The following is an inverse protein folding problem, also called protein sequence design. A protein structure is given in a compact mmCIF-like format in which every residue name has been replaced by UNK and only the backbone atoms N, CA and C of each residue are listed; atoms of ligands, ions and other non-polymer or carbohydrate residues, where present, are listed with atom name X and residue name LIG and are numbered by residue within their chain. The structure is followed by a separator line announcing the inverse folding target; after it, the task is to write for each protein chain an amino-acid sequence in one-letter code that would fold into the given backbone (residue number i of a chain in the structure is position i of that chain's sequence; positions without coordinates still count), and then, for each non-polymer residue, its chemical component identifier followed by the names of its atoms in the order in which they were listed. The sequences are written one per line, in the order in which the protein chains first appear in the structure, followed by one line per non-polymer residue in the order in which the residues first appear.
data_IF_632220587651
#
_entry.id   IF_632220587651
#
_cell.length_a   1.000
_cell.length_b   1.000
_cell.length_c   1.000
_cell.angle_alpha   90.00
_cell.angle_beta   90.00
_cell.angle_gamma   90.00
#
_symmetry.space_group_name_H-M   'P 1'
#
loop_
_entity.id
_entity.type
_entity.pdbx_description
1 polymer ?
#
# COMPACT_ATOMS: atom_id res chain seq x y z
N UNK A 1 11.31 16.23 2.26
CA UNK A 1 11.02 14.80 2.59
C UNK A 1 9.76 14.52 3.42
N UNK A 2 9.14 13.64 3.20
CA UNK A 2 7.61 13.23 3.75
C UNK A 2 7.71 13.35 5.09
N UNK A 3 8.64 13.29 5.88
CA UNK A 3 8.15 13.30 7.51
C UNK A 3 7.83 11.82 7.93
N UNK A 4 8.23 10.81 7.54
CA UNK A 4 8.09 9.65 7.90
C UNK A 4 9.11 9.07 8.44
N UNK A 5 8.52 8.75 9.96
CA UNK A 5 9.92 8.04 10.92
C UNK A 5 9.83 6.40 9.87
N UNK A 6 11.06 6.03 9.87
CA UNK A 6 11.45 4.49 9.38
C UNK A 6 10.61 3.72 9.98
N UNK A 7 11.03 4.06 11.46
CA UNK A 7 10.02 2.29 12.38
C UNK A 7 8.85 2.52 12.39
N UNK A 8 8.45 3.59 12.37
CA UNK A 8 6.81 3.86 12.05
C UNK A 8 6.09 3.44 10.69
N UNK A 9 6.98 3.37 9.65
CA UNK A 9 7.02 2.77 8.09
C UNK A 9 6.66 1.77 8.11
N UNK A 10 7.45 1.33 8.99
CA UNK A 10 7.87 -0.41 8.66
C UNK A 10 6.72 -1.13 10.00
N UNK A 11 6.31 -0.85 11.06
CA UNK A 11 5.37 -1.16 12.04
C UNK A 11 3.90 -1.09 11.05
N UNK A 12 3.70 0.05 10.16
CA UNK A 12 2.32 0.10 9.81
C UNK A 12 2.74 -1.03 8.09
N UNK A 13 3.62 -1.26 8.05
CA UNK A 13 3.67 -2.30 6.42
C UNK A 13 4.24 -3.70 7.03
N UNK A 14 4.86 -4.19 7.92
CA UNK A 14 5.47 -5.43 8.06
C UNK A 14 4.88 -5.92 9.67
N UNK A 15 3.85 -5.16 9.62
CA UNK A 15 2.96 -6.39 11.65
C UNK A 15 2.66 -7.20 10.55
N UNK A 16 2.48 -8.25 11.43
CA UNK A 16 1.93 -9.56 10.77
C UNK A 16 0.41 -9.73 10.00
N UNK A 17 -0.65 -8.72 10.66
CA UNK A 17 -1.74 -8.62 9.81
C UNK A 17 -2.14 -7.20 9.22
N UNK A 18 -0.83 -6.43 9.13
CA UNK A 18 -0.70 -5.03 8.55
C UNK A 18 -1.08 -4.32 7.19
N UNK A 19 -1.63 -5.21 6.35
CA UNK A 19 -2.50 -5.44 5.40
C UNK A 19 -3.58 -5.66 5.33
N UNK A 20 -4.56 -4.58 4.42
CA UNK A 20 -6.20 -5.08 4.60
C UNK A 20 -6.00 -5.22 2.78
N UNK A 21 -6.28 -5.75 2.03
CA UNK A 21 -6.95 -5.55 0.64
C UNK A 21 -8.04 -5.34 0.30
N UNK A 22 -7.98 -3.83 -0.51
CA UNK A 22 -9.18 -3.26 -0.71
C UNK A 22 -9.72 -3.83 -2.28
N UNK A 23 -10.90 -4.03 -2.12
CA UNK A 23 -11.67 -4.67 -3.57
C UNK A 23 -11.74 -3.67 -4.36
N UNK A 24 -11.37 -3.16 -5.67
CA UNK A 24 -10.68 -2.57 -6.27
C UNK A 24 -12.12 -2.68 -7.74
N UNK A 25 -12.86 -2.78 -7.73
CA UNK A 25 -13.86 -2.81 -8.85
C UNK A 25 -13.51 -2.19 -10.23
N UNK A 26 -11.88 -2.00 -10.27
CA UNK A 26 -12.00 -0.43 -10.76
C UNK A 26 -11.22 -1.46 -12.63
N UNK A 27 -11.43 -0.76 -13.76
CA UNK A 27 -10.82 -0.89 -14.83
C UNK A 27 -9.39 -1.47 -15.05
N UNK A 28 -8.43 -0.56 -14.36
CA UNK A 28 -7.48 -1.11 -14.25
C UNK A 28 -6.35 -2.10 -14.17
N UNK A 29 -7.31 -3.24 -13.28
CA UNK A 29 -6.99 -4.63 -12.90
C UNK A 29 -6.01 -4.23 -11.80
N UNK A 30 -5.33 -3.46 -11.02
CA UNK A 30 -4.30 -3.46 -10.02
C UNK A 30 -5.37 -3.62 -8.40
N UNK A 31 -4.48 -4.21 -7.73
CA UNK A 31 -4.67 -4.37 -7.05
C UNK A 31 -4.02 -3.42 -5.57
N UNK A 32 -5.01 -3.16 -4.87
CA UNK A 32 -4.87 -2.17 -3.46
C UNK A 32 -4.69 -3.19 -1.98
N UNK A 33 -3.80 -2.45 -0.82
CA UNK A 33 -3.74 -2.30 0.24
C UNK A 33 -3.50 -1.32 0.51
N UNK A 34 -4.42 -1.42 1.83
CA UNK A 34 -3.84 -0.52 2.86
C UNK A 34 -3.37 -1.13 3.99
N UNK A 35 -2.70 0.03 4.81
CA UNK A 35 -2.37 -0.44 6.24
C UNK A 35 -3.39 -0.28 6.92
N UNK A 36 -3.13 -0.90 8.11
CA UNK A 36 -4.27 -0.83 8.90
C UNK A 36 -4.69 0.04 10.11
N UNK A 37 -3.41 1.11 10.23
CA UNK A 37 -3.54 2.55 10.22
C UNK A 37 -4.00 3.53 9.77
N UNK A 38 -4.41 2.85 8.25
CA UNK A 38 -5.01 4.06 7.24
C UNK A 38 -3.98 4.68 6.51
N UNK A 39 -2.67 4.98 7.10
CA UNK A 39 -1.71 5.76 6.77
C UNK A 39 -1.12 5.29 5.14
N UNK A 40 -0.88 4.25 4.80
CA UNK A 40 -0.54 3.93 3.47
C UNK A 40 -1.17 3.29 2.38
N UNK A 41 -0.51 3.14 1.40
CA UNK A 41 -1.87 2.34 0.26
C UNK A 41 -0.68 1.71 -0.76
N UNK A 42 -0.77 0.46 -0.43
CA UNK A 42 0.16 -0.37 -1.65
C UNK A 42 -0.84 -0.53 -2.87
N UNK A 43 -0.54 -0.17 -4.17
CA UNK A 43 -0.95 -0.19 -5.80
C UNK A 43 0.21 -1.17 -6.03
N UNK A 44 -0.76 -2.35 -6.78
CA UNK A 44 0.22 -2.91 -7.58
C UNK A 44 0.39 -2.01 -9.16
N UNK A 45 1.44 -2.37 -9.72
CA UNK A 45 1.42 -1.50 -11.37
C UNK A 45 2.36 -2.56 -12.57
N UNK A 46 1.45 -2.16 -13.81
CA UNK A 46 2.00 -2.93 -14.84
C UNK A 46 3.37 -2.73 -15.30
N UNK A 47 4.02 -3.52 -15.83
CA UNK A 47 5.41 -2.98 -16.14
C UNK A 47 5.83 -2.07 -17.36
N UNK A 48 4.32 -1.96 -17.78
CA UNK A 48 4.32 -0.66 -18.79
C UNK A 48 3.71 0.52 -18.54
N UNK A 49 3.04 0.59 -17.18
CA UNK A 49 2.83 1.66 -16.27
C UNK A 49 4.04 2.22 -15.46
N UNK A 50 5.47 1.80 -15.20
CA UNK A 50 6.53 2.06 -15.04
C UNK A 50 7.46 2.66 -16.03
N UNK A 51 7.52 4.12 -15.74
CA UNK A 51 8.29 5.09 -16.76
C UNK A 51 9.55 5.29 -15.94
#
# INVERSE_FOLDING_TARGET
MFNIDAADYMMSICSGDGLRELSSSGKSGSLFYVSLDDKFVIKTLRTSELK
#
